data_IF_435064919909
#
_entry.id   IF_435064919909
#
_cell.length_a   1.000
_cell.length_b   1.000
_cell.length_c   1.000
_cell.angle_alpha   90.00
_cell.angle_beta   90.00
_cell.angle_gamma   90.00
#
_symmetry.space_group_name_H-M   'P 1'
#
loop_
_entity.id
_entity.type
_entity.pdbx_description
1 polymer ?
#
# COMPACT_ATOMS: atom_id res chain seq x y z
N UNK A 1 7.61 5.94 -85.77
CA UNK A 1 6.97 5.88 -84.71
C UNK A 1 6.48 4.87 -83.24
N UNK A 2 7.36 4.97 -82.37
CA UNK A 2 7.57 4.32 -81.95
C UNK A 2 6.90 4.65 -80.82
N UNK A 3 5.45 4.28 -79.87
CA UNK A 3 4.93 4.79 -78.59
C UNK A 3 5.59 4.05 -77.45
N UNK A 4 6.12 4.57 -76.57
CA UNK A 4 7.10 3.65 -75.37
C UNK A 4 5.16 4.31 -74.18
N UNK A 5 5.36 3.21 -73.54
CA UNK A 5 3.96 2.77 -72.69
C UNK A 5 5.00 2.65 -71.04
N UNK A 6 4.91 3.97 -70.09
CA UNK A 6 5.31 3.88 -68.99
C UNK A 6 4.21 3.27 -68.38
N UNK A 7 4.91 2.10 -67.85
CA UNK A 7 3.94 1.36 -66.38
C UNK A 7 4.26 2.20 -65.45
N UNK A 8 3.31 2.77 -64.38
CA UNK A 8 3.54 3.20 -63.08
C UNK A 8 3.16 2.03 -62.28
N UNK A 9 4.05 1.15 -61.36
CA UNK A 9 4.16 0.55 -60.89
C UNK A 9 3.55 1.06 -59.17
N UNK A 10 2.60 0.76 -58.75
CA UNK A 10 2.40 1.41 -57.39
C UNK A 10 1.88 0.09 -55.85
N UNK A 11 3.46 1.01 -55.20
CA UNK A 11 3.58 -0.33 -54.29
C UNK A 11 2.79 0.05 -52.88
N UNK A 12 2.13 -1.14 -53.05
CA UNK A 12 1.72 -1.28 -51.81
C UNK A 12 1.89 -1.43 -50.71
N UNK A 13 2.86 -0.94 -49.55
CA UNK A 13 2.80 -0.38 -48.45
C UNK A 13 1.88 -1.62 -47.32
N UNK A 14 2.30 -3.49 -47.46
CA UNK A 14 1.37 -3.51 -45.95
C UNK A 14 1.88 -3.33 -44.93
N UNK A 15 1.27 -2.48 -44.00
CA UNK A 15 1.38 -2.68 -42.85
C UNK A 15 1.32 -3.71 -41.80
N UNK A 16 2.49 -4.41 -41.45
CA UNK A 16 2.27 -5.70 -40.63
C UNK A 16 1.86 -5.40 -39.65
N UNK A 17 0.53 -4.89 -38.82
CA UNK A 17 0.16 -5.07 -37.59
C UNK A 17 0.98 -6.73 -36.47
N UNK A 18 1.53 -6.43 -35.84
CA UNK A 18 1.93 -7.47 -35.24
C UNK A 18 0.58 -7.66 -34.17
N UNK A 19 0.51 -8.64 -34.09
CA UNK A 19 -0.91 -9.26 -32.90
C UNK A 19 -0.12 -9.20 -31.50
N UNK A 20 -0.78 -8.14 -30.55
CA UNK A 20 -0.65 -8.33 -29.38
C UNK A 20 0.16 -9.23 -29.00
N UNK A 21 0.84 -9.48 -27.85
CA UNK A 21 1.63 -10.30 -27.39
C UNK A 21 0.58 -11.38 -26.32
N UNK A 22 0.16 -12.78 -26.44
CA UNK A 22 -0.87 -12.99 -25.24
C UNK A 22 0.22 -12.68 -23.94
N UNK A 23 -1.32 -12.27 -23.33
CA UNK A 23 -0.95 -11.16 -21.71
C UNK A 23 0.00 -12.83 -21.14
N UNK A 24 0.55 -12.87 -20.77
CA UNK A 24 1.14 -14.18 -19.94
C UNK A 24 0.16 -13.70 -18.29
N UNK A 25 -0.87 -15.24 -17.95
CA UNK A 25 -1.65 -14.90 -16.96
C UNK A 25 -1.10 -14.59 -15.55
N UNK A 26 -0.64 -13.66 -15.28
CA UNK A 26 0.17 -12.78 -14.68
C UNK A 26 -1.01 -12.54 -12.96
N UNK A 27 -0.73 -13.01 -11.99
CA UNK A 27 -2.08 -12.69 -11.16
C UNK A 27 -2.09 -11.55 -10.37
N UNK A 28 -2.79 -11.13 -10.90
CA UNK A 28 -3.35 -9.74 -10.31
C UNK A 28 -3.01 -9.79 -8.75
N UNK A 29 -1.97 -8.68 -8.19
CA UNK A 29 -1.63 -8.25 -6.66
C UNK A 29 -3.05 -7.35 -5.87
N UNK A 30 -4.14 -8.28 -5.70
CA UNK A 30 -4.95 -6.90 -4.58
C UNK A 30 -4.17 -6.90 -3.87
N UNK A 31 -4.27 -5.82 -3.23
CA UNK A 31 -3.92 -5.70 -2.07
C UNK A 31 -5.20 -4.83 -1.15
N UNK A 32 -5.59 -5.35 0.30
CA UNK A 32 -6.72 -4.92 1.01
C UNK A 32 -6.13 -3.46 2.13
N UNK A 33 -6.33 -2.53 1.38
CA UNK A 33 -5.69 -0.89 2.14
C UNK A 33 -6.12 -1.00 3.70
N UNK A 34 -5.24 -1.06 4.79
CA UNK A 34 -5.26 -1.56 6.12
C UNK A 34 -6.22 -2.14 6.61
N UNK A 35 -5.93 -3.49 5.28
CA UNK A 35 -7.05 -4.24 5.31
C UNK A 35 -8.08 -4.49 4.44
N UNK A 36 -9.14 -4.22 5.12
CA UNK A 36 -10.43 -3.72 4.19
C UNK A 36 -11.08 -2.10 4.66
N UNK A 37 -10.61 -1.43 4.64
CA UNK A 37 -11.23 -0.13 5.34
C UNK A 37 -12.36 0.31 4.91
N UNK A 38 -12.94 0.10 4.03
CA UNK A 38 -14.23 0.50 3.56
C UNK A 38 -15.17 0.00 3.96
N UNK A 39 -15.19 -1.48 4.56
CA UNK A 39 -15.83 -2.56 4.96
C UNK A 39 -15.81 -2.88 6.72
N UNK A 40 -14.53 -2.64 6.65
CA UNK A 40 -14.29 -2.96 8.84
C UNK A 40 -13.22 -1.92 9.19
N UNK A 41 -13.01 -1.62 10.03
CA UNK A 41 -12.35 -0.74 10.90
C UNK A 41 -10.86 -1.06 9.95
N UNK A 42 -10.52 -0.09 9.84
CA UNK A 42 -8.45 0.13 9.24
C UNK A 42 -7.57 -0.54 10.07
N UNK A 43 -6.62 -0.70 9.63
CA UNK A 43 -4.97 -0.99 10.32
C UNK A 43 -5.66 -1.71 11.75
N UNK A 44 -7.00 -2.71 11.71
CA UNK A 44 -7.48 -3.44 12.70
C UNK A 44 -7.25 -4.88 12.47
N UNK A 45 -6.89 -5.54 13.39
CA UNK A 45 -6.84 -6.62 13.52
C UNK A 45 -8.03 -7.74 12.70
N UNK A 46 -8.82 -7.47 12.91
CA UNK A 46 -10.06 -8.04 12.33
C UNK A 46 -10.43 -7.27 10.81
N UNK A 47 -10.06 -6.53 10.41
CA UNK A 47 -10.01 -5.82 9.23
C UNK A 47 -9.40 -6.48 8.46
N UNK A 48 -8.00 -7.04 8.97
CA UNK A 48 -6.95 -8.19 8.04
C UNK A 48 -7.68 -9.39 8.35
N UNK A 49 -7.67 -10.00 9.15
CA UNK A 49 -8.91 -11.41 9.34
C UNK A 49 -10.20 -11.45 8.01
N UNK A 50 -10.88 -10.48 7.71
CA UNK A 50 -11.76 -9.80 7.08
C UNK A 50 -11.32 -10.00 5.45
N UNK A 51 -9.79 -9.25 5.43
CA UNK A 51 -9.55 -8.96 4.20
C UNK A 51 -8.54 -10.38 3.70
N UNK A 52 -7.98 -11.30 4.29
CA UNK A 52 -8.01 -12.21 4.49
C UNK A 52 -9.14 -13.59 3.93
N UNK A 53 -10.20 -13.38 4.47
CA UNK A 53 -11.57 -14.24 4.27
C UNK A 53 -12.08 -14.07 2.75
N UNK A 54 -11.60 -12.62 2.40
CA UNK A 54 -12.03 -11.99 0.83
C UNK A 54 -10.99 -12.61 0.16
N UNK A 55 -10.10 -13.07 0.51
CA UNK A 55 -8.68 -13.61 -0.67
C UNK A 55 -7.78 -12.83 -0.88
N UNK A 56 -7.46 -11.75 -0.50
CA UNK A 56 -6.42 -11.00 -1.45
C UNK A 56 -4.80 -11.16 -1.74
N UNK A 57 -4.30 -11.31 -1.92
CA UNK A 57 -2.98 -11.40 -2.52
C UNK A 57 -1.75 -10.66 -0.97
N UNK A 58 -1.97 -9.37 -0.50
CA UNK A 58 -1.35 -8.73 -0.27
C UNK A 58 -2.50 -8.22 1.11
N UNK A 59 -1.39 -8.01 2.43
CA UNK A 59 -2.22 -7.31 3.63
C UNK A 59 -1.58 -5.71 3.35
N UNK A 60 -2.19 -4.38 2.87
CA UNK A 60 -1.72 -3.44 3.00
C UNK A 60 -2.10 -2.59 4.75
N UNK A 61 -0.64 -2.38 5.33
CA UNK A 61 -0.82 -1.45 6.58
C UNK A 61 0.24 -0.41 6.42
N UNK A 62 -0.07 0.35 7.49
CA UNK A 62 0.63 1.65 7.81
C UNK A 62 1.16 1.17 9.18
N UNK A 63 2.51 1.52 9.74
CA UNK A 63 2.75 1.67 11.14
C UNK A 63 3.42 2.94 11.39
N UNK A 64 3.88 3.54 12.63
CA UNK A 64 3.90 4.10 14.01
C UNK A 64 4.37 3.90 14.99
N UNK A 65 5.00 4.57 15.43
CA UNK A 65 5.96 4.25 16.73
C UNK A 65 5.53 4.89 18.00
N UNK A 66 5.88 4.18 18.80
CA UNK A 66 4.96 4.65 20.48
C UNK A 66 6.47 5.22 20.90
N UNK A 67 5.83 6.11 22.28
CA UNK A 67 6.95 6.64 23.14
C UNK A 67 7.98 5.47 23.73
N UNK A 68 7.47 4.39 23.91
CA UNK A 68 7.97 3.21 24.08
C UNK A 68 8.90 2.12 23.50
N UNK A 69 9.21 2.59 22.43
CA UNK A 69 9.47 2.45 20.78
C UNK A 69 8.65 0.58 20.29
N UNK A 70 7.60 0.90 20.38
CA UNK A 70 6.46 0.01 20.01
C UNK A 70 6.13 0.52 18.49
N UNK A 71 6.38 -0.62 17.97
CA UNK A 71 5.76 -1.12 16.53
C UNK A 71 4.32 -0.86 16.64
N UNK A 72 3.48 0.14 16.07
CA UNK A 72 2.30 -0.04 16.21
C UNK A 72 1.66 0.09 14.71
N UNK A 73 0.51 -0.66 14.52
CA UNK A 73 -0.40 -0.83 13.37
C UNK A 73 -1.32 0.79 13.26
N UNK A 74 -1.02 1.64 12.20
CA UNK A 74 -2.18 2.79 12.08
C UNK A 74 -1.55 4.07 11.07
N UNK A 75 -2.76 4.57 10.53
CA UNK A 75 -2.24 5.42 9.59
C UNK A 75 -1.88 6.83 10.00
N UNK A 76 -2.58 7.52 11.09
CA UNK A 76 -2.19 8.98 11.70
C UNK A 76 -1.26 8.44 12.84
N UNK A 77 -0.01 9.20 12.77
CA UNK A 77 0.99 9.20 13.99
C UNK A 77 0.46 9.92 15.62
N UNK A 78 -1.21 9.59 15.13
CA UNK A 78 -2.04 10.69 16.43
C UNK A 78 -3.49 9.59 16.49
N UNK A 79 -4.22 10.10 17.65
CA UNK A 79 -5.84 9.56 17.58
C UNK A 79 -6.16 10.54 16.60
N UNK A 80 -7.07 9.72 15.21
CA UNK A 80 -7.58 10.70 14.58
C UNK A 80 -9.06 11.19 15.32
N UNK A 81 -9.52 11.96 15.09
CA UNK A 81 -11.12 12.66 15.19
C UNK A 81 -11.64 11.78 14.31
N UNK A 82 -11.55 11.13 13.11
CA UNK A 82 -12.03 9.96 11.72
C UNK A 82 -13.29 8.89 12.72
N UNK A 83 -12.06 8.57 13.14
CA UNK A 83 -12.02 6.84 14.36
C UNK A 83 -12.21 6.97 15.86
N UNK A 84 -11.03 7.72 16.42
CA UNK A 84 -10.79 7.37 17.49
C UNK A 84 -11.70 8.13 18.63
N UNK A 85 -11.57 7.44 19.96
CA UNK A 85 -12.90 7.22 20.73
C UNK A 85 -11.83 7.06 22.06
N UNK A 86 -11.66 8.20 23.16
CA UNK A 86 -10.41 8.23 24.28
C UNK A 86 -11.28 6.97 25.36
N UNK A 87 -10.37 6.82 26.52
CA UNK A 87 -11.06 5.75 27.25
C UNK A 87 -11.99 6.65 28.63
N UNK A 88 -12.05 7.95 28.14
CA UNK A 88 -13.32 8.78 29.13
C UNK A 88 -14.12 8.65 28.42
N UNK A 89 -14.83 8.18 27.15
CA UNK A 89 -15.79 8.19 25.85
C UNK A 89 -15.83 9.59 25.06
N UNK A 90 -14.62 10.47 25.07
CA UNK A 90 -14.62 11.79 24.24
C UNK A 90 -13.79 11.21 22.73
N UNK A 91 -14.63 12.05 22.05
CA UNK A 91 -13.82 11.96 20.81
C UNK A 91 -12.77 13.21 20.43
N UNK A 92 -11.45 13.20 19.90
CA UNK A 92 -10.81 14.50 19.62
C UNK A 92 -11.57 15.04 18.08
N UNK A 93 -10.79 16.14 17.91
CA UNK A 93 -12.09 16.84 16.94
C UNK A 93 -10.84 17.26 15.65
N UNK A 94 -10.63 17.70 14.48
CA UNK A 94 -10.03 18.04 13.52
C UNK A 94 -9.08 18.83 13.70
N UNK A 95 -9.21 20.17 14.78
CA UNK A 95 -8.45 20.97 15.17
C UNK A 95 -7.66 20.39 16.45
N UNK A 96 -7.68 19.23 17.72
CA UNK A 96 -7.23 19.16 18.33
C UNK A 96 -6.57 17.60 18.51
N UNK A 97 -6.77 17.23 17.30
CA UNK A 97 -6.20 15.44 17.37
C UNK A 97 -4.86 15.04 17.54
N UNK A 98 -3.81 16.06 16.86
CA UNK A 98 -2.55 16.40 17.11
C UNK A 98 -2.27 16.22 18.08
N UNK A 99 -2.59 16.91 19.40
CA UNK A 99 -2.31 16.58 20.59
C UNK A 99 -2.51 15.59 21.19
N UNK A 100 -3.56 14.26 20.35
CA UNK A 100 -2.98 13.10 20.78
C UNK A 100 -2.09 11.99 20.30
N UNK A 101 -1.07 12.46 20.11
CA UNK A 101 0.13 11.92 19.81
C UNK A 101 0.61 10.93 20.23
N UNK A 102 0.78 9.90 19.33
CA UNK A 102 0.96 8.06 19.87
C UNK A 102 2.50 8.41 20.33
N UNK A 103 3.34 9.07 19.31
CA UNK A 103 4.67 8.92 19.56
C UNK A 103 5.37 9.78 21.07
N UNK A 104 4.14 10.00 21.64
CA UNK A 104 4.34 10.19 23.01
C UNK A 104 3.43 9.84 24.20
N UNK A 105 3.19 8.97 23.43
CA UNK A 105 2.00 7.51 24.07
C UNK A 105 2.83 6.59 23.70
N UNK A 106 2.54 6.15 25.75
CA UNK A 106 3.06 4.20 25.53
C UNK A 106 1.84 3.53 25.01
N UNK A 107 2.61 2.56 24.77
CA UNK A 107 1.62 1.54 23.90
C UNK A 107 0.14 0.86 25.10
N UNK A 108 0.43 1.03 26.43
CA UNK A 108 -0.69 0.72 27.12
C UNK A 108 -1.98 1.92 27.17
N UNK A 109 -1.45 2.63 26.82
CA UNK A 109 -2.31 4.55 26.97
C UNK A 109 -2.76 4.45 25.38
N UNK A 110 -1.97 3.32 24.47
CA UNK A 110 -2.99 3.81 22.95
C UNK A 110 -3.89 2.48 23.04
N UNK A 111 -3.49 1.24 23.39
CA UNK A 111 -4.44 0.11 23.54
C UNK A 111 -5.74 0.57 24.28
N UNK A 112 -6.11 1.60 24.60
CA UNK A 112 -7.86 2.39 25.83
C UNK A 112 -8.21 2.25 24.98
N UNK A 113 -7.91 3.44 23.56
CA UNK A 113 -8.86 4.01 22.62
C UNK A 113 -9.35 2.87 21.60
N UNK A 114 -10.80 2.89 21.59
CA UNK A 114 -11.54 2.30 20.71
C UNK A 114 -11.38 3.14 18.80
N UNK A 115 -11.34 2.70 18.58
CA UNK A 115 -10.66 3.03 16.89
C UNK A 115 -11.87 2.58 15.93
N UNK A 116 -12.92 1.48 16.53
CA UNK A 116 -13.83 0.76 15.09
C UNK A 116 -15.41 0.99 15.84
N UNK A 117 -15.55 1.78 16.95
CA UNK A 117 -17.48 1.76 17.23
C UNK A 117 -17.89 3.19 16.46
N UNK A 118 -17.16 3.88 15.94
CA UNK A 118 -17.24 5.32 15.16
C UNK A 118 -17.79 5.03 13.72
N UNK A 119 -19.08 5.76 13.34
CA UNK A 119 -19.14 5.95 12.11
C UNK A 119 -17.61 6.72 11.47
N UNK A 120 -17.62 5.80 10.30
CA UNK A 120 -16.42 6.12 9.62
C UNK A 120 -16.92 7.27 9.21
N UNK A 121 -16.57 8.47 8.46
CA UNK A 121 -17.28 9.64 7.90
C UNK A 121 -17.00 9.61 6.33
N UNK A 122 -16.04 8.84 6.12
CA UNK A 122 -15.70 8.65 4.65
C UNK A 122 -16.41 7.15 4.02
N UNK A 123 -16.66 6.44 5.28
CA UNK A 123 -16.99 4.83 4.72
C UNK A 123 -18.48 4.61 6.23
N UNK A 124 -19.25 4.99 6.05
CA UNK A 124 -20.53 4.99 6.55
C UNK A 124 -20.95 3.84 7.05
N UNK A 125 -21.04 2.83 5.78
CA UNK A 125 -21.10 1.33 5.96
C UNK A 125 -20.41 0.32 6.52
N UNK A 126 -19.16 0.74 6.78
CA UNK A 126 -18.43 0.07 7.88
C UNK A 126 -18.95 -0.63 8.80
N UNK A 127 -18.77 -1.37 9.03
CA UNK A 127 -18.95 -2.53 10.20
C UNK A 127 -18.23 -2.04 11.50
N UNK A 128 -19.18 -1.47 12.06
CA UNK A 128 -18.81 -1.02 13.40
C UNK A 128 -18.55 -1.73 14.57
N UNK A 129 -17.36 -1.93 15.17
CA UNK A 129 -16.86 -2.67 16.66
C UNK A 129 -15.86 -2.28 17.42
N UNK A 130 -16.29 -2.65 18.89
CA UNK A 130 -14.74 -2.04 19.56
C UNK A 130 -13.74 -2.31 19.05
N UNK A 131 -12.41 -2.09 18.56
CA UNK A 131 -11.20 -2.40 18.19
C UNK A 131 -10.29 -1.33 18.45
N UNK A 132 -9.04 -1.60 18.78
CA UNK A 132 -7.71 -0.69 18.78
C UNK A 132 -6.71 -0.49 17.74
N UNK A 133 -5.89 -0.17 18.09
CA UNK A 133 -4.54 0.04 17.21
C UNK A 133 -3.59 -0.86 18.09
N UNK A 134 -3.40 -2.36 17.19
CA UNK A 134 -3.09 -3.60 17.21
C UNK A 134 -0.96 -2.88 17.23
N UNK A 135 -0.31 -3.70 17.88
CA UNK A 135 1.23 -4.26 17.68
C UNK A 135 1.36 -5.04 16.14
N UNK A 136 2.22 -4.20 15.42
CA UNK A 136 2.59 -5.28 14.30
C UNK A 136 3.03 -6.93 14.42
N UNK A 137 3.69 -7.20 15.85
CA UNK A 137 3.46 -8.48 16.43
C UNK A 137 2.35 -9.17 16.16
N UNK A 138 1.27 -8.26 16.54
CA UNK A 138 0.24 -9.13 16.83
C UNK A 138 -0.77 -9.37 15.91
N UNK A 139 -0.57 -8.12 14.95
CA UNK A 139 -0.90 -8.55 13.49
C UNK A 139 -0.49 -10.08 12.81
N UNK A 140 1.01 -9.83 12.82
CA UNK A 140 1.46 -10.86 12.49
C UNK A 140 0.94 -12.59 13.20
N UNK A 141 1.40 -12.40 14.13
CA UNK A 141 1.03 -13.70 15.03
C UNK A 141 -0.99 -13.94 14.70
N UNK A 142 -1.81 -12.93 14.86
CA UNK A 142 -2.91 -13.24 14.37
C UNK A 142 -3.21 -13.83 12.53
N UNK A 143 -2.76 -12.89 11.98
CA UNK A 143 -2.56 -13.38 10.39
C UNK A 143 -1.81 -14.72 10.20
N UNK A 144 -0.70 -15.20 10.77
CA UNK A 144 0.30 -16.32 10.41
C UNK A 144 -0.75 -17.75 10.92
N UNK A 145 -1.21 -17.48 12.08
CA UNK A 145 -2.14 -17.78 12.99
C UNK A 145 -3.34 -18.49 12.29
N UNK A 146 -3.93 -17.48 11.40
CA UNK A 146 -5.22 -18.14 10.46
C UNK A 146 -4.98 -18.55 8.67
N UNK A 147 -3.42 -18.08 8.40
CA UNK A 147 -3.41 -18.96 7.67
C UNK A 147 -3.35 -20.37 7.57
N UNK A 148 -2.21 -20.87 8.68
CA UNK A 148 -1.91 -22.05 9.56
C UNK A 148 -3.42 -22.47 9.45
N UNK A 149 -4.26 -22.29 10.60
CA UNK A 149 -5.72 -22.95 10.79
C UNK A 149 -6.16 -23.02 9.76
N UNK A 150 -6.51 -22.37 8.65
CA UNK A 150 -7.59 -22.63 7.16
C UNK A 150 -6.86 -23.35 6.30
N UNK A 151 -5.87 -23.44 6.09
CA UNK A 151 -4.64 -24.34 5.23
C UNK A 151 -4.71 -23.23 4.05
N UNK A 152 -4.83 -21.71 3.79
CA UNK A 152 -4.49 -21.13 2.86
C UNK A 152 -3.13 -20.27 2.56
N UNK A 153 -2.84 -20.11 0.94
CA UNK A 153 -1.93 -19.66 0.71
C UNK A 153 -1.11 -18.51 1.72
N UNK A 154 -0.17 -18.29 1.90
CA UNK A 154 0.74 -17.80 2.65
C UNK A 154 0.49 -15.80 1.70
N UNK A 155 0.00 -14.91 1.86
CA UNK A 155 -0.35 -13.70 1.78
C UNK A 155 1.03 -12.62 1.91
N UNK A 156 1.55 -11.80 1.18
CA UNK A 156 2.28 -10.93 1.18
C UNK A 156 2.20 -9.73 2.52
N UNK A 157 2.90 -9.12 2.49
CA UNK A 157 2.43 -7.86 3.61
C UNK A 157 3.31 -6.58 3.16
N UNK A 158 2.64 -5.32 2.91
CA UNK A 158 2.94 -4.17 2.07
C UNK A 158 2.77 -3.29 3.49
N UNK A 159 3.86 -2.72 3.89
CA UNK A 159 4.01 -1.82 5.08
C UNK A 159 4.90 -0.57 4.80
N UNK A 160 3.24 0.55 4.84
CA UNK A 160 4.23 1.68 4.76
C UNK A 160 5.27 2.43 6.57
N UNK A 161 5.90 3.03 5.79
CA UNK A 161 6.56 3.47 7.33
C UNK A 161 6.23 5.04 6.95
N UNK A 162 5.67 5.61 7.93
CA UNK A 162 4.92 7.07 7.71
C UNK A 162 5.66 7.72 8.49
N UNK A 163 6.74 8.69 7.75
CA UNK A 163 7.34 9.23 8.14
C UNK A 163 7.57 10.60 6.67
N UNK A 164 7.96 11.62 7.61
CA UNK A 164 8.52 12.84 6.51
C UNK A 164 9.15 14.03 7.58
N UNK A 165 10.15 14.98 6.91
CA UNK A 165 11.44 15.03 7.01
C UNK A 165 11.09 16.21 7.80
N UNK A 166 9.71 16.98 8.22
CA UNK A 166 8.80 17.99 8.93
C UNK A 166 8.65 17.39 10.54
N UNK A 167 8.41 16.14 10.60
CA UNK A 167 7.84 15.31 11.60
C UNK A 167 8.84 14.53 12.37
N UNK A 168 10.15 14.52 11.96
CA UNK A 168 11.05 13.82 12.51
C UNK A 168 11.41 14.46 14.02
N UNK A 169 11.55 13.49 15.27
CA UNK A 169 11.49 13.51 16.17
C UNK A 169 10.04 14.43 17.03
N UNK A 170 9.42 14.60 16.19
CA UNK A 170 7.96 15.19 16.92
C UNK A 170 6.60 13.79 16.84
N UNK A 171 6.42 13.18 15.76
CA UNK A 171 5.08 12.55 15.18
C UNK A 171 5.91 10.70 14.90
N UNK A 172 7.23 11.22 14.85
CA UNK A 172 8.21 9.50 14.63
C UNK A 172 9.98 9.88 14.96
N UNK A 173 10.51 8.97 14.92
CA UNK A 173 11.57 8.93 15.14
C UNK A 173 12.37 9.05 13.74
N UNK A 174 13.83 9.41 13.74
CA UNK A 174 14.82 9.26 12.79
C UNK A 174 14.23 8.38 11.75
N UNK A 175 14.73 8.44 10.52
CA UNK A 175 13.88 7.34 9.31
C UNK A 175 14.74 6.20 9.81
N UNK A 176 16.35 5.98 10.43
CA UNK A 176 17.37 5.15 10.45
C UNK A 176 16.54 4.39 12.12
N UNK A 177 16.01 5.48 12.80
CA UNK A 177 15.89 4.47 14.07
C UNK A 177 14.47 3.31 13.88
N UNK A 178 13.60 4.51 12.85
CA UNK A 178 12.33 3.37 12.64
C UNK A 178 12.29 2.54 11.43
N UNK A 179 12.99 2.50 10.92
CA UNK A 179 13.53 1.41 9.80
C UNK A 179 13.86 0.11 10.83
N UNK A 180 15.14 0.54 11.85
CA UNK A 180 15.22 -0.20 12.18
C UNK A 180 14.28 -1.45 13.24
N UNK A 181 13.45 -0.67 13.99
CA UNK A 181 12.47 -1.07 15.05
C UNK A 181 11.82 -1.57 13.97
N UNK A 182 10.90 -1.30 13.24
CA UNK A 182 10.35 -2.18 11.81
C UNK A 182 10.86 -3.26 11.67
N UNK A 183 11.86 -3.54 11.42
CA UNK A 183 12.77 -4.73 10.67
C UNK A 183 13.22 -5.82 11.74
N UNK A 184 13.09 -5.44 13.34
CA UNK A 184 13.11 -5.95 14.42
C UNK A 184 11.94 -6.95 14.23
N UNK A 185 10.69 -6.55 14.41
CA UNK A 185 9.94 -7.13 14.28
C UNK A 185 9.64 -8.08 13.02
N UNK A 186 9.82 -7.74 12.06
CA UNK A 186 9.54 -8.19 10.79
C UNK A 186 10.47 -9.73 10.65
N UNK A 187 11.72 -9.28 11.34
CA UNK A 187 13.02 -10.86 11.29
C UNK A 187 12.35 -11.79 12.46
N UNK A 188 11.95 -10.86 13.53
CA UNK A 188 11.51 -12.05 14.95
C UNK A 188 10.21 -13.01 13.67
N UNK A 189 9.62 -12.85 13.18
CA UNK A 189 8.67 -13.76 12.68
C UNK A 189 8.85 -14.52 11.50
N UNK A 190 10.12 -14.12 10.92
CA UNK A 190 10.80 -14.39 9.64
C UNK A 190 10.51 -14.42 8.61
N UNK A 191 9.39 -13.10 8.29
CA UNK A 191 8.70 -12.33 7.42
C UNK A 191 9.21 -11.66 6.17
N UNK A 192 10.35 -11.41 6.17
CA UNK A 192 11.57 -10.87 5.05
C UNK A 192 10.91 -10.77 3.91
N UNK A 193 10.84 -12.35 3.51
CA UNK A 193 10.55 -12.67 1.83
C UNK A 193 9.21 -12.94 1.32
N UNK A 194 8.18 -12.27 2.74
CA UNK A 194 7.00 -11.60 1.89
C UNK A 194 6.47 -10.46 2.25
N UNK A 195 7.31 -9.63 3.08
CA UNK A 195 6.85 -7.95 3.13
C UNK A 195 8.00 -7.27 2.10
N UNK A 196 7.12 -6.18 1.50
CA UNK A 196 7.03 -4.94 1.01
C UNK A 196 7.10 -4.03 2.28
N UNK A 197 8.07 -3.04 1.94
CA UNK A 197 8.40 -1.72 2.38
C UNK A 197 8.16 -0.61 1.94
N UNK A 198 7.00 -0.07 1.94
CA UNK A 198 6.66 1.48 1.66
C UNK A 198 6.90 2.92 2.06
N UNK A 199 6.99 3.64 1.26
CA UNK A 199 6.97 4.79 2.00
C UNK A 199 7.03 6.08 0.95
N UNK A 200 6.30 7.14 0.92
CA UNK A 200 6.46 8.12 0.72
C UNK A 200 7.96 9.05 0.70
N UNK A 201 8.37 9.01 2.04
CA UNK A 201 9.49 9.26 2.04
C UNK A 201 10.78 8.59 1.66
N UNK A 202 11.76 9.22 0.89
CA UNK A 202 12.59 8.42 0.21
C UNK A 202 13.44 8.49 1.10
N UNK A 203 13.85 9.40 2.17
CA UNK A 203 15.12 8.73 3.26
C UNK A 203 14.62 7.67 3.88
N UNK A 204 13.64 7.24 3.79
CA UNK A 204 12.99 5.93 4.83
C UNK A 204 13.73 3.83 3.60
N UNK A 205 13.28 4.59 2.17
CA UNK A 205 13.50 3.64 1.43
C UNK A 205 15.09 3.70 0.95
N UNK A 206 16.20 4.73 1.33
CA UNK A 206 17.48 5.05 1.50
C UNK A 206 17.93 4.22 2.15
N UNK A 207 17.60 4.50 3.60
CA UNK A 207 18.06 3.59 4.97
C UNK A 207 17.33 2.17 4.46
N UNK A 208 16.52 1.87 3.88
CA UNK A 208 15.81 0.43 3.76
C UNK A 208 17.35 -0.38 2.84
N UNK A 209 16.94 0.54 1.67
CA UNK A 209 18.12 -0.24 0.83
C UNK A 209 19.74 0.06 1.13
N UNK A 210 20.24 0.77 1.90
CA UNK A 210 21.61 0.74 2.60
C UNK A 210 21.80 -0.58 3.46
N UNK A 211 21.06 -0.50 4.09
CA UNK A 211 21.14 -1.03 5.84
C UNK A 211 20.32 -2.63 6.01
N UNK A 212 19.35 -2.71 4.98
CA UNK A 212 17.94 -4.09 4.90
C UNK A 212 17.93 -4.19 3.53
N UNK A 213 19.23 -4.74 2.40
CA UNK A 213 19.43 -4.84 1.18
C UNK A 213 17.90 -6.14 0.89
N UNK A 214 17.75 -6.94 2.21
CA UNK A 214 16.91 -8.18 1.49
C UNK A 214 15.44 -7.87 1.37
N UNK A 215 15.02 -6.70 1.23
CA UNK A 215 13.36 -6.13 1.71
C UNK A 215 12.70 -5.72 0.10
N UNK A 216 12.32 -6.21 -0.43
CA UNK A 216 11.44 -5.17 -1.66
C UNK A 216 11.02 -4.06 -1.01
N UNK A 217 11.57 -2.89 -1.95
CA UNK A 217 10.83 -1.19 -1.57
C UNK A 217 9.72 -0.76 -2.91
N UNK A 218 9.07 -0.14 -2.04
CA UNK A 218 7.57 0.20 -3.15
C UNK A 218 8.01 1.72 -2.81
N UNK A 219 8.02 2.70 -3.96
CA UNK A 219 7.62 4.06 -3.86
C UNK A 219 6.39 4.52 -3.63
N UNK A 220 5.99 5.41 -3.38
CA UNK A 220 4.54 5.85 -2.94
C UNK A 220 4.83 7.41 -3.54
N UNK A 221 3.96 7.43 -4.78
CA UNK A 221 3.74 9.12 -5.54
C UNK A 221 2.52 9.58 -4.91
N UNK A 222 2.41 10.70 -4.65
CA UNK A 222 0.99 11.47 -5.09
C UNK A 222 0.46 11.59 -6.52
N UNK A 223 -0.57 12.60 -6.44
CA UNK A 223 -1.36 12.50 -7.89
C UNK A 223 -0.19 14.11 -8.64
N UNK A 224 -0.09 14.70 -7.87
CA UNK A 224 1.25 16.16 -8.23
C UNK A 224 1.99 15.98 -8.18
N UNK A 225 2.88 14.54 -7.97
CA UNK A 225 3.99 14.12 -7.73
C UNK A 225 4.34 13.93 -9.45
N UNK A 226 5.86 13.97 -10.17
CA UNK A 226 6.26 13.14 -10.86
C UNK A 226 6.95 12.00 -10.52
N UNK A 227 6.70 10.42 -10.98
CA UNK A 227 6.97 9.81 -10.48
C UNK A 227 8.52 9.35 -11.04
N UNK A 228 8.76 10.06 -11.59
CA UNK A 228 10.61 9.62 -12.85
C UNK A 228 11.39 10.43 -11.86
N UNK A 229 11.08 11.90 -11.66
CA UNK A 229 11.82 12.49 -10.94
C UNK A 229 11.91 11.87 -9.02
N UNK A 230 10.56 10.98 -8.89
CA UNK A 230 10.85 10.91 -7.51
C UNK A 230 11.54 9.71 -7.29
N UNK A 231 11.80 8.69 -8.33
CA UNK A 231 12.73 7.38 -8.57
C UNK A 231 13.68 8.14 -8.60
N UNK A 232 14.35 9.36 -9.67
CA UNK A 232 15.66 9.64 -9.20
C UNK A 232 16.19 10.08 -7.86
N UNK A 233 15.38 10.79 -7.15
CA UNK A 233 15.62 10.97 -5.95
C UNK A 233 16.14 9.65 -4.93
N UNK A 234 15.67 8.27 -5.17
CA UNK A 234 16.07 7.42 -4.58
C UNK A 234 17.07 7.14 -4.67
N UNK A 235 17.81 7.47 -6.05
CA UNK A 235 19.17 7.23 -5.88
C UNK A 235 19.69 5.49 -6.31
N UNK A 236 18.72 4.73 -6.46
CA UNK A 236 19.05 2.83 -6.14
C UNK A 236 17.65 2.53 -7.52
N UNK A 237 17.91 1.19 -7.90
CA UNK A 237 16.72 0.86 -8.85
C UNK A 237 15.68 0.19 -7.22
N UNK A 238 14.36 1.09 -7.87
CA UNK A 238 13.08 0.30 -7.18
C UNK A 238 12.81 -1.22 -7.61
N UNK A 239 12.23 -1.54 -6.59
CA UNK A 239 10.93 -2.63 -7.13
C UNK A 239 9.76 -2.83 -7.51
N UNK A 240 9.32 -1.53 -6.77
CA UNK A 240 7.69 -1.73 -7.10
C UNK A 240 7.58 0.18 -7.06
N UNK A 241 7.18 0.71 -8.17
CA UNK A 241 6.12 1.72 -7.71
C UNK A 241 4.84 1.94 -7.35
N UNK A 242 4.21 2.84 -6.45
CA UNK A 242 2.75 2.82 -5.95
C UNK A 242 2.75 4.20 -6.47
N UNK A 243 2.13 4.73 -7.26
CA UNK A 243 1.66 6.15 -7.48
C UNK A 243 -0.36 5.81 -7.22
N UNK A 244 -0.21 7.38 -7.14
CA UNK A 244 -2.11 7.46 -7.01
C UNK A 244 -2.62 7.08 -8.21
N UNK A 245 -3.70 6.07 -8.32
CA UNK A 245 -3.86 5.69 -9.45
C UNK A 245 -4.37 6.81 -11.01
N UNK A 246 -4.59 8.02 -10.73
CA UNK A 246 -5.10 9.01 -11.29
C UNK A 246 -3.93 9.18 -12.59
N UNK A 247 -2.22 8.96 -11.86
CA UNK A 247 -1.44 9.91 -13.38
C UNK A 247 -1.18 8.65 -13.55
N UNK A 248 -1.41 7.57 -13.83
CA UNK A 248 -1.56 6.08 -14.31
C UNK A 248 -2.01 6.19 -15.69
N UNK A 249 -0.73 5.85 -16.58
CA UNK A 249 -0.98 5.65 -18.29
C UNK A 249 -0.39 5.06 -18.31
N UNK A 250 -0.74 4.23 -19.77
CA UNK A 250 0.16 2.94 -20.94
C UNK A 250 1.44 3.63 -20.52
N UNK A 251 1.99 5.10 -20.62
CA UNK A 251 3.19 5.11 -20.56
C UNK A 251 3.78 5.17 -19.42
N UNK A 252 3.66 5.15 -18.28
CA UNK A 252 4.06 4.77 -17.25
C UNK A 252 3.85 3.07 -17.01
N UNK A 253 3.07 2.17 -17.29
CA UNK A 253 3.02 1.03 -17.33
C UNK A 253 4.68 0.54 -18.10
N UNK A 254 4.54 1.10 -19.40
CA UNK A 254 5.73 0.68 -20.13
C UNK A 254 6.93 0.94 -19.60
N UNK A 255 6.79 2.49 -19.16
CA UNK A 255 8.22 2.68 -18.20
C UNK A 255 8.43 1.59 -17.53
N UNK A 256 7.70 1.29 -16.07
CA UNK A 256 8.03 0.52 -15.02
C UNK A 256 8.27 -1.20 -15.73
N UNK A 257 7.46 -1.68 -16.71
CA UNK A 257 7.99 -2.75 -16.83
C UNK A 257 9.21 -3.04 -17.74
N UNK A 258 9.42 -1.89 -18.93
CA UNK A 258 11.20 -1.84 -18.82
C UNK A 258 12.46 -1.92 -18.18
N UNK A 259 12.09 -1.35 -16.97
CA UNK A 259 12.90 -1.17 -15.86
C UNK A 259 12.80 -2.41 -14.61
N UNK A 260 12.25 -3.40 -15.55
CA UNK A 260 11.23 -4.68 -14.56
C UNK A 260 10.72 -3.98 -13.02
N UNK A 261 10.09 -3.30 -13.17
CA UNK A 261 9.64 -2.78 -12.11
C UNK A 261 8.22 -2.71 -11.80
N UNK A 262 7.48 -3.12 -10.74
CA UNK A 262 6.12 -3.94 -10.69
C UNK A 262 5.17 -2.49 -10.34
N UNK A 263 3.99 -1.99 -10.88
CA UNK A 263 3.73 -0.98 -10.98
C UNK A 263 2.27 -1.38 -10.17
N UNK A 264 2.07 -0.76 -8.95
CA UNK A 264 0.73 -1.41 -8.33
C UNK A 264 0.24 0.12 -7.30
N UNK A 265 -0.69 1.12 -8.31
CA UNK A 265 -1.11 1.77 -7.91
C UNK A 265 -2.42 2.22 -6.59
N UNK A 266 -2.68 2.95 -5.82
CA UNK A 266 -3.35 2.99 -5.20
C UNK A 266 -4.56 5.00 -4.96
N UNK A 267 -5.54 4.75 -4.47
CA UNK A 267 -5.91 3.64 -4.16
C UNK A 267 -7.76 3.62 -4.61
N UNK A 268 -7.91 2.52 -5.16
CA UNK A 268 -8.75 2.15 -6.65
C UNK A 268 -9.80 1.67 -5.79
N UNK A 269 -11.09 2.21 -5.46
CA UNK A 269 -11.97 1.66 -5.00
C UNK A 269 -13.28 1.73 -6.00
N UNK A 270 -13.15 2.52 -6.85
CA UNK A 270 -14.32 2.41 -7.59
C UNK A 270 -14.07 1.34 -8.97
N UNK A 271 -15.55 0.23 -9.19
CA UNK A 271 -15.41 -0.42 -10.71
C UNK A 271 -14.74 -0.14 -11.81
N UNK A 272 -15.10 0.87 -12.15
CA UNK A 272 -14.39 1.41 -13.13
C UNK A 272 -13.14 1.71 -13.50
N UNK A 273 -12.61 2.49 -12.63
CA UNK A 273 -11.19 2.54 -11.96
C UNK A 273 -10.25 1.41 -11.92
N UNK A 274 -10.73 0.46 -11.58
CA UNK A 274 -10.08 -1.08 -11.19
C UNK A 274 -10.25 -2.02 -12.55
N UNK A 275 -11.45 -1.86 -13.59
CA UNK A 275 -10.88 -1.97 -14.74
C UNK A 275 -10.21 -1.05 -15.45
N UNK A 276 -10.27 0.01 -15.27
CA UNK A 276 -9.10 0.61 -16.51
C UNK A 276 -7.70 0.06 -16.24
N UNK A 277 -7.45 -0.02 -14.13
CA UNK A 277 -6.52 -0.47 -13.84
C UNK A 277 -5.98 -1.97 -14.85
N UNK A 278 -6.28 -2.45 -14.42
CA UNK A 278 -6.53 -3.92 -15.26
C UNK A 278 -5.79 -3.91 -16.76
N UNK A 279 -7.07 -3.18 -17.49
CA UNK A 279 -6.64 -2.95 -19.04
C UNK A 279 -5.46 -2.37 -18.90
N UNK A 280 -4.76 -0.94 -18.41
CA UNK A 280 -3.65 -0.56 -18.46
C UNK A 280 -2.22 -2.11 -18.28
N UNK A 281 -2.70 -2.70 -17.36
CA UNK A 281 -1.83 -3.84 -17.12
C UNK A 281 -1.04 -3.78 -16.19
N UNK A 282 -1.44 -2.98 -15.26
CA UNK A 282 -1.00 -3.19 -14.33
C UNK A 282 -0.28 -3.86 -12.91
N UNK A 283 0.33 -4.43 -12.65
CA UNK A 283 0.81 -5.83 -11.92
C UNK A 283 -0.14 -5.65 -10.47
N UNK A 284 -0.78 -5.05 -10.07
CA UNK A 284 -1.47 -5.05 -8.91
C UNK A 284 -2.47 -4.11 -8.21
N UNK A 285 -3.19 -3.74 -7.21
CA UNK A 285 -3.81 -2.50 -6.67
C UNK A 285 -4.04 -2.38 -5.88
N UNK A 286 -3.98 -1.54 -4.73
CA UNK A 286 -4.33 -1.33 -3.58
C UNK A 286 -5.84 -0.71 -3.56
N UNK A 287 -6.68 -1.46 -2.57
CA UNK A 287 -8.56 -0.93 -2.61
C UNK A 287 -8.41 -0.95 -1.36
N UNK A 288 -9.73 -0.14 -0.72
CA UNK A 288 -10.39 -0.01 0.24
C UNK A 288 -11.75 -1.03 -0.21
N UNK A 289 -11.83 -1.81 -0.90
CA UNK A 289 -12.92 -2.62 -1.30
C UNK A 289 -12.28 -3.63 -2.14
N UNK A 290 -11.65 -4.53 -1.16
CA UNK A 290 -10.99 -5.91 -2.30
C UNK A 290 -12.28 -6.73 -2.03
N UNK A 291 -13.28 -6.75 -1.42
CA UNK A 291 -14.15 -7.94 -2.23
C UNK A 291 -15.30 -7.49 -3.69
N UNK A 292 -14.91 -6.25 -3.78
CA UNK A 292 -15.27 -5.78 -5.06
C UNK A 292 -14.06 -6.35 -6.02
N UNK A 293 -13.17 -5.89 -5.63
CA UNK A 293 -11.59 -6.40 -7.04
C UNK A 293 -11.41 -7.80 -7.10
N UNK A 294 -11.72 -8.84 -6.06
CA UNK A 294 -11.52 -9.87 -6.13
C UNK A 294 -12.50 -10.25 -7.72
N UNK A 295 -13.58 -9.58 -7.59
CA UNK A 295 -14.68 -10.49 -8.67
C UNK A 295 -14.56 -9.71 -9.83
N UNK A 296 -13.29 -9.25 -10.07
CA UNK A 296 -12.49 -8.74 -11.37
C UNK A 296 -11.44 -9.21 -11.99
N UNK A 297 -11.49 -10.24 -10.76
CA UNK A 297 -9.94 -11.15 -11.00
C UNK A 297 -9.80 -12.29 -12.10
#
# INVERSE_FOLDING_TARGET
MRKTFFFLGTALLSACSTPPKPIENKTLDIEGHRGCRGIFPENSVEGFMQALSIGVNTLEMDVVITADSQVIVSHEPWMSWEIATGPDGKSPDSTNEKAFNIFKMKYDEVKQWDCGSKIHPRFPIQQKMKTYKPLLSEVFEQVEKYIAEKKIPPVQYNIEIKSTPQEDNIFHPSPTVFCQLVTQVIEKYALEKRVIIQSFDVRSLQVMHANHPKYRLSLLVGDLENPKAKLTQCGFKMEVLSPNYKIVDAALVDYCHSKKMQLIPWTVNEEEEMKRMIELGVDGFISDFPDLAITLR
#
